data_IF_328955697142
#
_entry.id   IF_328955697142
#
_cell.length_a   1.000
_cell.length_b   1.000
_cell.length_c   1.000
_cell.angle_alpha   90.00
_cell.angle_beta   90.00
_cell.angle_gamma   90.00
#
_symmetry.space_group_name_H-M   'P 1'
#
loop_
_entity.id
_entity.type
_entity.pdbx_description
1 polymer ?
2 polymer ?
3 non-polymer ?
4 non-polymer ?
5 water ?
#
# COMPACT_ATOMS: atom_id res chain seq x y z
N UNK A 12 1.53 27.61 -35.27
CA UNK A 12 0.26 26.89 -34.98
C UNK A 12 -0.26 27.12 -33.54
N UNK A 13 -1.56 27.43 -33.45
CA UNK A 13 -2.26 27.46 -32.16
C UNK A 13 -2.47 26.06 -31.55
N UNK A 14 -2.39 25.00 -32.37
CA UNK A 14 -2.45 23.65 -31.79
C UNK A 14 -1.36 23.41 -30.72
N UNK A 15 -0.11 23.83 -31.00
CA UNK A 15 1.00 23.69 -30.03
C UNK A 15 0.78 24.48 -28.72
N UNK A 16 0.36 25.75 -28.85
CA UNK A 16 0.03 26.66 -27.71
C UNK A 16 -0.98 26.01 -26.73
N UNK A 17 -2.11 25.56 -27.26
CA UNK A 17 -3.11 24.78 -26.47
C UNK A 17 -2.57 23.44 -25.91
N UNK A 18 -1.79 22.72 -26.72
CA UNK A 18 -1.11 21.49 -26.30
C UNK A 18 -0.13 21.71 -25.14
N UNK A 19 0.61 22.83 -25.20
CA UNK A 19 1.62 23.16 -24.21
C UNK A 19 1.14 23.75 -22.89
N UNK A 20 -0.14 24.05 -22.79
CA UNK A 20 -0.64 24.86 -21.69
C UNK A 20 -0.25 24.27 -20.35
N UNK A 21 0.51 25.03 -19.58
CA UNK A 21 1.03 24.49 -18.31
C UNK A 21 -0.12 24.25 -17.34
N UNK A 22 -1.18 25.05 -17.52
CA UNK A 22 -2.33 25.07 -16.64
C UNK A 22 -3.19 23.85 -16.89
N UNK A 23 -3.40 23.51 -18.17
CA UNK A 23 -4.18 22.30 -18.54
C UNK A 23 -3.39 21.09 -18.11
N UNK A 24 -2.08 21.17 -18.24
CA UNK A 24 -1.20 20.08 -17.83
C UNK A 24 -1.15 19.81 -16.31
N UNK A 25 -1.19 20.89 -15.51
CA UNK A 25 -1.26 20.80 -14.02
C UNK A 25 -2.54 20.23 -13.40
N UNK A 26 -3.70 20.56 -13.99
CA UNK A 26 -4.96 19.93 -13.60
C UNK A 26 -4.83 18.47 -13.97
N UNK A 27 -4.33 18.21 -15.18
CA UNK A 27 -4.28 16.87 -15.74
C UNK A 27 -3.50 15.91 -14.84
N UNK A 28 -2.31 16.31 -14.39
CA UNK A 28 -1.52 15.46 -13.48
C UNK A 28 -1.99 15.52 -11.97
N UNK A 29 -2.72 16.58 -11.57
CA UNK A 29 -3.54 16.59 -10.30
C UNK A 29 -4.54 15.39 -10.22
N UNK A 30 -5.36 15.28 -11.28
CA UNK A 30 -6.26 14.16 -11.51
C UNK A 30 -5.56 12.79 -11.63
N UNK A 31 -4.28 12.78 -12.03
CA UNK A 31 -3.52 11.51 -12.12
C UNK A 31 -3.13 11.00 -10.75
N UNK A 32 -2.48 11.83 -9.94
CA UNK A 32 -2.27 11.49 -8.52
C UNK A 32 -3.56 10.85 -7.91
N UNK A 33 -4.71 11.44 -8.20
CA UNK A 33 -5.97 10.97 -7.61
C UNK A 33 -6.32 9.61 -8.22
N UNK A 34 -6.13 9.51 -9.52
CA UNK A 34 -6.42 8.32 -10.27
C UNK A 34 -5.49 7.19 -9.92
N UNK A 35 -4.20 7.45 -9.74
CA UNK A 35 -3.28 6.34 -9.43
C UNK A 35 -3.49 5.97 -7.97
N UNK A 36 -3.96 6.93 -7.18
CA UNK A 36 -4.20 6.57 -5.83
C UNK A 36 -5.36 5.57 -5.75
N UNK A 37 -6.34 5.77 -6.64
CA UNK A 37 -7.53 4.98 -6.60
C UNK A 37 -7.20 3.58 -7.08
N UNK A 38 -6.37 3.50 -8.12
CA UNK A 38 -5.80 2.26 -8.58
C UNK A 38 -5.07 1.54 -7.43
N UNK A 39 -4.40 2.29 -6.55
CA UNK A 39 -3.82 1.69 -5.36
C UNK A 39 -4.82 1.01 -4.44
N UNK A 40 -5.94 1.68 -4.16
CA UNK A 40 -6.91 1.20 -3.24
C UNK A 40 -7.62 -0.06 -3.81
N UNK A 41 -7.86 -0.07 -5.13
CA UNK A 41 -8.47 -1.20 -5.82
C UNK A 41 -7.51 -2.40 -5.86
N UNK A 42 -6.24 -2.20 -5.59
CA UNK A 42 -5.39 -3.36 -5.47
C UNK A 42 -5.35 -3.95 -4.05
N UNK A 43 -5.87 -3.26 -3.04
CA UNK A 43 -5.88 -3.82 -1.69
C UNK A 43 -6.39 -5.26 -1.61
N UNK A 44 -7.46 -5.62 -2.36
CA UNK A 44 -7.91 -7.02 -2.21
C UNK A 44 -6.86 -8.06 -2.60
N UNK A 45 -5.76 -7.62 -3.21
CA UNK A 45 -4.78 -8.57 -3.71
C UNK A 45 -3.81 -8.83 -2.61
N UNK A 46 -3.92 -8.07 -1.54
CA UNK A 46 -2.91 -8.15 -0.50
C UNK A 46 -3.04 -9.49 0.26
N UNK A 47 -1.98 -9.93 0.92
CA UNK A 47 -2.05 -11.05 1.84
C UNK A 47 -2.04 -10.63 3.31
N UNK A 48 -1.53 -9.44 3.63
CA UNK A 48 -1.61 -9.00 5.00
C UNK A 48 -1.58 -7.46 5.03
N UNK A 49 -2.31 -6.88 5.99
CA UNK A 49 -2.33 -5.46 6.19
C UNK A 49 -1.69 -5.18 7.56
N UNK A 50 -0.63 -4.35 7.55
CA UNK A 50 0.06 -3.91 8.74
C UNK A 50 -0.41 -2.51 9.17
N UNK A 51 -0.81 -2.39 10.43
CA UNK A 51 -1.43 -1.15 10.92
C UNK A 51 -1.08 -0.70 12.32
N UNK A 52 -1.55 0.54 12.51
CA UNK A 52 -1.84 1.33 13.73
C UNK A 52 -0.83 2.41 13.97
N UNK B 1 -9.04 9.81 14.35
CA UNK B 1 -9.36 8.63 13.59
C UNK B 1 -8.25 7.65 13.86
N UNK B 2 -7.47 7.27 12.86
CA UNK B 2 -6.29 6.45 13.10
C UNK B 2 -5.25 6.59 11.99
N UNK B 3 -4.00 6.32 12.32
CA UNK B 3 -2.86 6.80 11.56
C UNK B 3 -2.26 6.10 10.34
N UNK B 4 -1.84 4.86 10.47
CA UNK B 4 -1.08 4.23 9.35
C UNK B 4 -1.51 2.84 8.92
N UNK B 5 -1.47 2.57 7.61
CA UNK B 5 -1.76 1.22 7.09
C UNK B 5 -0.88 0.80 5.93
N UNK B 6 -0.37 -0.43 5.96
CA UNK B 6 0.39 -0.92 4.84
C UNK B 6 -0.02 -2.30 4.43
N UNK B 7 -0.32 -2.43 3.14
CA UNK B 7 -0.80 -3.70 2.56
C UNK B 7 0.33 -4.33 1.77
N UNK B 8 0.61 -5.60 2.05
CA UNK B 8 1.70 -6.33 1.42
C UNK B 8 1.20 -7.53 0.71
N UNK B 9 1.88 -7.85 -0.37
CA UNK B 9 1.62 -9.04 -1.15
C UNK B 9 2.90 -9.89 -1.16
N UNK B 10 2.78 -11.17 -0.76
CA UNK B 10 3.96 -12.06 -0.60
C UNK B 10 4.32 -12.49 -1.97
N UNK B 11 5.60 -12.77 -2.22
CA UNK B 11 5.99 -12.94 -3.63
C UNK B 11 5.39 -14.18 -4.34
N UNK B 12 5.02 -13.95 -5.60
CA UNK B 12 4.65 -14.96 -6.59
C UNK B 12 5.47 -16.30 -6.44
N UNK B 13 6.80 -16.27 -6.51
CA UNK B 13 7.54 -17.41 -5.99
C UNK B 13 7.70 -17.24 -4.50
N UNK B 14 7.64 -18.36 -3.79
CA UNK B 14 7.57 -18.38 -2.33
C UNK B 14 8.89 -17.96 -1.63
N UNK B 15 9.97 -17.78 -2.38
CA UNK B 15 11.21 -17.52 -1.71
C UNK B 15 11.78 -16.11 -1.99
N UNK B 16 10.93 -15.13 -2.34
CA UNK B 16 11.38 -13.70 -2.49
C UNK B 16 10.61 -12.72 -1.59
N UNK B 17 11.25 -11.61 -1.21
CA UNK B 17 10.61 -10.68 -0.26
C UNK B 17 9.22 -10.11 -0.74
N UNK B 18 8.32 -9.78 0.19
CA UNK B 18 7.00 -9.35 -0.27
C UNK B 18 7.03 -7.92 -0.79
N UNK B 19 6.00 -7.51 -1.54
CA UNK B 19 5.89 -6.14 -1.99
C UNK B 19 4.72 -5.40 -1.41
N UNK B 20 4.86 -4.08 -1.30
CA UNK B 20 3.73 -3.15 -0.99
C UNK B 20 2.84 -2.95 -2.18
N UNK B 21 1.55 -3.19 -2.00
CA UNK B 21 0.56 -3.01 -3.04
C UNK B 21 -0.19 -1.72 -2.70
N UNK B 22 -0.21 -1.42 -1.41
CA UNK B 22 -0.85 -0.16 -0.92
C UNK B 22 -0.29 0.29 0.44
N UNK B 23 -0.17 1.60 0.62
CA UNK B 23 0.06 2.22 1.92
C UNK B 23 -0.67 3.56 2.05
N UNK B 24 -0.88 4.04 3.30
CA UNK B 24 -1.50 5.33 3.55
C UNK B 24 -1.61 5.78 5.00
N UNK B 25 -2.02 7.03 5.17
CA UNK B 25 -2.63 7.49 6.39
C UNK B 25 -3.38 8.64 5.89
N UNK B 26 -4.31 9.16 6.68
CA UNK B 26 -4.90 8.45 7.78
C UNK B 26 -6.31 8.08 7.37
N UNK B 27 -6.98 8.94 6.64
CA UNK B 27 -8.22 8.54 5.94
C UNK B 27 -7.92 7.38 4.99
N UNK B 28 -6.87 7.53 4.20
CA UNK B 28 -6.44 6.49 3.30
C UNK B 28 -6.08 5.26 4.09
N UNK B 29 -5.39 5.44 5.23
CA UNK B 29 -4.96 4.32 6.05
C UNK B 29 -6.17 3.56 6.55
N UNK B 30 -7.23 4.31 6.77
CA UNK B 30 -8.44 3.80 7.37
C UNK B 30 -9.22 3.02 6.34
N UNK B 31 -9.16 3.52 5.12
CA UNK B 31 -9.94 3.05 4.03
C UNK B 31 -9.23 1.76 3.48
N UNK B 32 -7.95 1.58 3.75
CA UNK B 32 -7.25 0.35 3.39
C UNK B 32 -7.57 -0.73 4.39
N UNK B 33 -7.54 -0.38 5.68
CA UNK B 33 -7.91 -1.31 6.76
C UNK B 33 -9.32 -1.80 6.53
N UNK B 34 -10.18 -0.91 6.05
CA UNK B 34 -11.59 -1.25 5.76
C UNK B 34 -11.79 -2.26 4.61
N UNK B 35 -11.16 -1.98 3.47
CA UNK B 35 -11.26 -2.86 2.31
C UNK B 35 -10.65 -4.22 2.66
N UNK B 36 -9.48 -4.20 3.26
CA UNK B 36 -8.86 -5.42 3.80
C UNK B 36 -9.83 -6.24 4.64
N UNK B 37 -10.43 -5.65 5.67
CA UNK B 37 -11.35 -6.41 6.50
C UNK B 37 -12.53 -6.89 5.69
N UNK B 38 -13.08 -6.00 4.88
CA UNK B 38 -14.19 -6.36 3.94
C UNK B 38 -13.83 -7.59 3.10
N UNK B 39 -12.61 -7.68 2.59
CA UNK B 39 -12.18 -8.81 1.78
C UNK B 39 -11.37 -9.83 2.61
N UNK B 40 -11.55 -9.81 3.92
CA UNK B 40 -10.97 -10.82 4.80
C UNK B 40 -9.46 -10.93 4.63
N UNK B 41 -8.80 -9.78 4.50
CA UNK B 41 -7.35 -9.72 4.46
C UNK B 41 -6.84 -9.55 5.88
N UNK B 42 -5.94 -10.46 6.32
CA UNK B 42 -5.54 -10.46 7.71
C UNK B 42 -4.89 -9.13 8.01
N UNK B 43 -5.15 -8.60 9.17
CA UNK B 43 -4.72 -7.25 9.53
C UNK B 43 -4.05 -7.31 10.92
N UNK B 44 -2.79 -6.90 11.01
CA UNK B 44 -2.10 -6.97 12.27
C UNK B 44 -1.71 -5.58 12.70
N UNK B 45 -2.03 -5.25 13.97
CA UNK B 45 -1.56 -4.02 14.59
C UNK B 45 -0.14 -4.25 15.05
N UNK B 46 0.76 -3.51 14.44
CA UNK B 46 2.15 -3.56 14.84
C UNK B 46 2.63 -2.15 14.56
N UNK B 47 2.42 -1.26 15.54
CA UNK B 47 2.56 0.15 15.19
C UNK B 47 3.99 0.50 14.75
N UNK B 48 5.04 -0.01 15.44
CA UNK B 48 6.38 0.34 14.93
C UNK B 48 6.67 -0.07 13.49
N UNK B 49 6.26 -1.26 13.08
CA UNK B 49 6.53 -1.67 11.68
C UNK B 49 5.67 -0.95 10.63
N UNK B 50 4.44 -0.63 11.01
CA UNK B 50 3.53 0.12 10.12
C UNK B 50 4.07 1.52 9.82
N UNK B 51 4.58 2.19 10.84
CA UNK B 51 5.11 3.54 10.61
C UNK B 51 6.35 3.42 9.73
N UNK B 52 7.16 2.40 10.00
CA UNK B 52 8.41 2.14 9.26
C UNK B 52 8.21 1.81 7.78
N UNK B 53 7.35 0.80 7.50
CA UNK B 53 6.95 0.44 6.17
C UNK B 53 6.39 1.67 5.47
N UNK B 54 5.59 2.44 6.20
CA UNK B 54 4.91 3.55 5.58
C UNK B 54 5.93 4.59 5.22
N UNK B 55 6.91 4.80 6.09
CA UNK B 55 7.99 5.76 5.86
C UNK B 55 8.84 5.32 4.64
N UNK B 56 9.26 4.05 4.62
CA UNK B 56 10.39 3.60 3.79
C UNK B 56 10.12 2.67 2.58
N UNK B 57 8.99 1.97 2.57
CA UNK B 57 8.72 1.04 1.49
C UNK B 57 7.97 1.71 0.37
N UNK B 58 8.43 1.47 -0.84
CA UNK B 58 7.88 2.11 -2.03
C UNK B 58 6.80 1.17 -2.54
N UNK B 59 5.61 1.72 -2.83
CA UNK B 59 4.57 1.01 -3.54
C UNK B 59 5.03 0.42 -4.87
N UNK B 60 4.69 -0.85 -5.08
CA UNK B 60 5.01 -1.60 -6.29
C UNK B 60 6.37 -2.29 -6.21
N UNK B 61 7.11 -2.00 -5.13
CA UNK B 61 8.45 -2.56 -4.94
C UNK B 61 8.50 -3.52 -3.76
N UNK B 62 9.60 -4.26 -3.70
CA UNK B 62 9.95 -5.12 -2.61
C UNK B 62 10.26 -4.27 -1.43
N UNK B 63 9.81 -4.73 -0.26
CA UNK B 63 10.07 -4.03 0.98
C UNK B 63 11.57 -3.92 1.10
N UNK B 64 12.03 -2.90 1.83
CA UNK B 64 13.48 -2.78 2.07
C UNK B 64 14.08 -3.80 3.05
N UNK B 65 15.41 -3.98 2.98
CA UNK B 65 16.16 -5.02 3.69
C UNK B 65 16.20 -4.77 5.18
N UNK B 66 16.16 -3.52 5.59
CA UNK B 66 16.08 -3.22 7.02
C UNK B 66 14.84 -3.90 7.64
N UNK B 67 13.77 -4.09 6.85
CA UNK B 67 12.44 -4.56 7.34
C UNK B 67 12.04 -6.05 7.06
N UNK B 68 12.97 -6.82 6.46
CA UNK B 68 12.72 -8.21 6.16
C UNK B 68 12.41 -9.00 7.41
N UNK B 69 13.34 -9.03 8.35
CA UNK B 69 13.12 -9.79 9.56
C UNK B 69 11.72 -9.54 10.14
N UNK B 70 11.35 -8.26 10.24
CA UNK B 70 10.12 -7.85 10.88
C UNK B 70 8.92 -8.25 10.10
N UNK B 71 8.99 -8.13 8.77
CA UNK B 71 7.90 -8.59 7.91
C UNK B 71 7.87 -10.12 7.88
N UNK B 72 9.01 -10.80 8.06
CA UNK B 72 8.97 -12.26 8.23
C UNK B 72 8.29 -12.66 9.54
N UNK B 73 8.57 -11.94 10.63
CA UNK B 73 7.75 -12.13 11.84
C UNK B 73 6.20 -11.91 11.58
N UNK B 74 5.79 -11.03 10.68
CA UNK B 74 4.35 -10.85 10.40
C UNK B 74 3.83 -12.08 9.69
N UNK B 75 4.67 -12.64 8.83
CA UNK B 75 4.35 -13.92 8.14
C UNK B 75 4.21 -15.12 9.06
N UNK B 76 5.07 -15.25 10.05
CA UNK B 76 4.87 -16.31 11.04
C UNK B 76 3.50 -16.12 11.71
N UNK B 77 3.11 -14.85 11.92
CA UNK B 77 1.82 -14.49 12.53
C UNK B 77 0.64 -14.90 11.67
N UNK B 78 0.76 -14.66 10.37
CA UNK B 78 -0.19 -15.13 9.42
C UNK B 78 -0.28 -16.66 9.46
N UNK B 79 0.84 -17.35 9.72
CA UNK B 79 0.76 -18.82 9.94
C UNK B 79 0.10 -19.22 11.25
N UNK B 80 0.30 -18.46 12.31
CA UNK B 80 -0.39 -18.75 13.56
C UNK B 80 -1.86 -18.61 13.31
N UNK B 81 -2.23 -17.64 12.50
CA UNK B 81 -3.64 -17.38 12.26
C UNK B 81 -4.35 -18.54 11.56
N UNK B 82 -3.66 -19.26 10.71
CA UNK B 82 -4.34 -20.29 9.92
C UNK B 82 -4.73 -21.50 10.70
N UNK B 83 -4.69 -21.38 12.01
CA UNK B 83 -5.13 -22.47 12.90
C UNK B 83 -6.11 -21.91 13.96
N UNK B 84 -7.38 -21.67 13.55
CA UNK B 84 -8.38 -21.04 14.44
C UNK B 84 -7.76 -19.85 15.20
#
# INVERSE_FOLDING_TARGET
MKLRMSRQDIRDEFKESEGDPHVKGKIRQMQRAAAQRRMMEDVPKADVIVTN
PTHYSVALQYDENKMSAPKVVAKGAGLIALRIREIGAEHRVPTLEAPPLARALYRHAEIGQQIPGQLYAAVAEVLAWVWQLKRWRLAGGQRPPQPENLPVPEALDFMNEKNTDA
#
